data_IF_715668103801
#
_entry.id   IF_715668103801
#
_cell.length_a   1.000
_cell.length_b   1.000
_cell.length_c   1.000
_cell.angle_alpha   90.00
_cell.angle_beta   90.00
_cell.angle_gamma   90.00
#
_symmetry.space_group_name_H-M   'P 1'
#
loop_
_entity.id
_entity.type
_entity.pdbx_description
1 polymer ?
#
# COMPACT_ATOMS: atom_id res chain seq x y z
N UNK A 1 12.80 -11.40 -6.63
CA UNK A 1 11.28 -10.84 -7.41
C UNK A 1 11.41 -9.83 -7.69
N UNK A 2 10.75 -9.06 -8.43
CA UNK A 2 11.08 -8.00 -9.18
C UNK A 2 9.91 -6.93 -8.65
N UNK A 3 10.98 -6.05 -7.26
CA UNK A 3 10.19 -5.77 -6.74
C UNK A 3 10.17 -4.48 -7.08
N UNK A 4 9.00 -3.51 -8.04
CA UNK A 4 8.85 -2.14 -8.45
C UNK A 4 8.87 -1.34 -7.46
N UNK A 5 10.48 -0.80 -7.64
CA UNK A 5 10.89 0.45 -6.55
C UNK A 5 10.23 1.41 -6.36
N UNK A 6 8.91 2.03 -5.60
CA UNK A 6 8.08 3.50 -5.66
C UNK A 6 9.34 4.45 -5.93
N UNK A 7 10.24 4.72 -5.48
CA UNK A 7 11.22 5.34 -4.97
C UNK A 7 11.77 5.99 -6.40
N UNK A 8 11.57 5.17 -8.01
CA UNK A 8 11.93 5.31 -9.39
C UNK A 8 10.88 5.77 -9.63
N UNK A 9 9.59 4.29 -9.56
CA UNK A 9 8.40 5.01 -10.22
C UNK A 9 7.49 6.42 -10.26
N UNK A 10 7.66 6.68 -8.94
CA UNK A 10 6.60 7.64 -8.09
C UNK A 10 6.94 8.88 -9.02
N UNK A 11 8.25 9.59 -8.68
CA UNK A 11 9.15 11.01 -9.39
C UNK A 11 8.33 10.36 -11.34
N UNK A 12 8.62 9.47 -11.71
CA UNK A 12 8.41 9.34 -12.98
C UNK A 12 6.71 9.26 -13.28
N UNK A 13 6.16 8.80 -12.76
CA UNK A 13 4.09 8.88 -12.98
C UNK A 13 4.07 10.61 -12.52
N UNK A 14 4.54 10.88 -11.75
CA UNK A 14 3.96 12.10 -11.38
C UNK A 14 4.58 13.48 -12.66
N UNK A 15 5.91 13.40 -13.47
CA UNK A 15 6.57 13.90 -14.15
C UNK A 15 5.65 13.81 -15.24
N UNK A 16 4.81 11.99 -15.57
CA UNK A 16 4.09 11.82 -16.62
C UNK A 16 2.41 12.25 -16.28
N UNK A 17 1.78 13.09 -14.96
CA UNK A 17 0.73 13.26 -14.94
C UNK A 17 0.90 14.80 -15.31
N UNK A 18 2.11 15.62 -14.59
CA UNK A 18 2.42 17.07 -14.86
C UNK A 18 2.87 17.83 -16.54
N UNK A 19 3.15 16.64 -17.55
CA UNK A 19 3.01 16.62 -18.60
C UNK A 19 1.63 16.12 -19.39
N UNK A 20 0.80 15.88 -18.62
CA UNK A 20 -0.79 15.53 -19.29
C UNK A 20 -0.69 14.41 -20.37
N UNK A 21 0.70 13.52 -19.82
CA UNK A 21 0.79 12.22 -21.12
C UNK A 21 0.13 10.95 -19.88
N UNK A 22 -1.04 10.73 -20.40
CA UNK A 22 -1.38 9.05 -20.12
C UNK A 22 -2.65 9.25 -18.99
N UNK A 23 -2.92 10.68 -18.85
CA UNK A 23 -3.53 11.19 -17.66
C UNK A 23 -5.30 10.80 -17.99
N UNK A 24 -5.62 11.00 -18.85
CA UNK A 24 -6.97 10.90 -20.00
C UNK A 24 -7.15 9.37 -19.66
N UNK A 25 -6.33 8.48 -19.86
CA UNK A 25 -6.31 7.12 -19.55
C UNK A 25 -6.47 6.68 -18.52
N UNK A 26 -5.92 7.50 -17.07
CA UNK A 26 -5.49 7.09 -15.64
C UNK A 26 -3.91 6.50 -15.62
N UNK A 27 -3.22 6.18 -16.60
CA UNK A 27 -2.39 5.39 -16.60
C UNK A 27 -1.34 5.81 -15.25
N UNK A 28 -1.10 6.41 -15.10
CA UNK A 28 0.46 7.30 -14.23
C UNK A 28 -0.64 6.91 -12.64
N UNK A 29 -2.12 6.80 -12.68
CA UNK A 29 -2.28 6.83 -11.49
C UNK A 29 -2.75 5.12 -11.15
N UNK A 30 -2.94 4.49 -12.19
CA UNK A 30 -2.93 2.82 -11.97
C UNK A 30 -2.08 2.40 -11.76
N UNK A 31 -0.70 3.01 -12.46
CA UNK A 31 0.53 2.52 -12.29
C UNK A 31 1.33 2.63 -10.90
N UNK A 32 0.95 3.78 -10.07
CA UNK A 32 1.37 4.20 -8.60
C UNK A 32 0.17 3.56 -7.53
N UNK A 33 -0.79 3.21 -7.90
CA UNK A 33 -1.52 2.12 -7.35
C UNK A 33 -1.58 1.10 -7.34
N UNK A 34 -1.37 0.47 -8.46
CA UNK A 34 -0.75 -1.08 -8.93
C UNK A 34 0.45 -1.42 -7.89
N UNK A 35 1.83 -0.16 -7.96
CA UNK A 35 2.90 -0.81 -7.32
C UNK A 35 2.70 -0.65 -5.64
N UNK A 36 1.75 -0.10 -5.44
CA UNK A 36 1.26 0.81 -3.57
C UNK A 36 0.96 -0.86 -3.34
N UNK A 37 -0.11 -1.41 -4.50
CA UNK A 37 -1.05 -2.73 -3.86
C UNK A 37 0.33 -3.97 -3.93
N UNK A 38 1.18 -4.25 -4.73
CA UNK A 38 2.48 -4.72 -4.91
C UNK A 38 3.32 -5.18 -3.86
N UNK A 39 3.39 -4.04 -2.98
CA UNK A 39 3.85 -3.98 -1.56
C UNK A 39 3.38 -4.50 -0.63
N UNK A 40 1.90 -4.24 -0.42
CA UNK A 40 0.99 -4.17 0.43
C UNK A 40 0.65 -6.41 0.28
N UNK A 41 0.15 -7.11 -0.90
CA UNK A 41 0.36 -8.00 -1.06
C UNK A 41 1.90 -9.13 -0.48
N UNK A 42 2.66 -8.12 -1.28
CA UNK A 42 3.75 -8.98 -0.85
C UNK A 42 3.95 -9.20 0.81
N UNK A 43 4.10 -7.85 1.48
CA UNK A 43 4.26 -7.71 2.90
C UNK A 43 3.12 -9.07 3.44
N UNK A 44 2.09 -8.91 2.93
CA UNK A 44 0.87 -10.01 4.00
C UNK A 44 0.97 -11.64 3.67
N UNK A 45 1.42 -11.44 2.19
CA UNK A 45 1.80 -12.67 1.55
C UNK A 45 3.03 -13.71 2.35
N UNK A 46 4.19 -12.96 2.33
CA UNK A 46 5.59 -13.14 2.85
C UNK A 46 4.67 -13.51 4.66
N UNK A 47 4.02 -12.60 5.40
CA UNK A 47 3.61 -12.87 6.85
C UNK A 47 2.99 -14.12 7.06
N UNK A 48 2.30 -14.39 5.93
CA UNK A 48 1.83 -15.46 5.91
C UNK A 48 2.42 -16.77 5.99
N UNK A 49 3.18 -16.80 4.81
CA UNK A 49 3.89 -18.01 4.73
C UNK A 49 4.69 -17.86 5.70
N UNK A 50 5.43 -17.00 6.44
CA UNK A 50 5.91 -17.34 7.74
C UNK A 50 5.01 -18.13 8.85
N UNK A 51 4.07 -17.82 9.06
CA UNK A 51 2.63 -17.92 9.81
C UNK A 51 2.77 -19.84 9.29
N UNK A 52 2.57 -20.07 8.24
CA UNK A 52 2.69 -21.36 7.82
C UNK A 52 4.13 -22.36 8.33
N UNK A 53 5.11 -21.36 8.08
CA UNK A 53 6.47 -22.24 8.22
C UNK A 53 6.63 -22.59 9.26
N UNK A 54 6.35 -21.84 10.67
CA UNK A 54 6.83 -21.95 11.65
C UNK A 54 5.24 -22.10 12.76
N UNK A 55 4.28 -22.53 12.58
CA UNK A 55 3.08 -22.79 13.40
C UNK A 55 2.85 -24.20 13.53
N UNK A 56 2.12 -24.68 14.66
CA UNK A 56 2.04 -25.99 14.70
C UNK A 56 0.49 -25.97 13.69
N UNK A 57 0.56 -26.37 13.20
CA UNK A 57 -1.12 -26.61 12.09
C UNK A 57 -2.17 -27.86 12.65
N UNK A 58 -3.01 -27.30 12.76
CA UNK A 58 -4.30 -28.70 12.65
C UNK A 58 -5.38 -28.31 11.76
N UNK A 59 -5.72 -29.32 10.88
CA UNK A 59 -6.41 -30.02 10.20
C UNK A 59 -7.60 -27.92 9.88
N UNK A 60 -8.09 -28.12 11.12
CA UNK A 60 -9.24 -26.98 11.58
C UNK A 60 -8.38 -25.53 11.25
N UNK A 61 -7.24 -25.07 11.78
CA UNK A 61 -6.53 -24.07 11.31
C UNK A 61 -6.06 -23.56 9.92
N UNK A 62 -6.59 -24.52 8.72
CA UNK A 62 -6.85 -24.51 7.23
C UNK A 62 -7.73 -23.58 6.75
N UNK A 63 -8.65 -23.67 7.58
CA UNK A 63 -10.12 -23.18 7.06
C UNK A 63 -10.34 -21.86 7.71
N UNK A 64 -9.37 -21.62 9.05
CA UNK A 64 -9.44 -20.51 9.65
C UNK A 64 -8.74 -19.60 9.33
N UNK A 65 -7.39 -20.02 8.84
CA UNK A 65 -6.19 -18.80 7.91
C UNK A 65 -6.48 -18.00 6.71
N UNK A 66 -7.81 -17.98 6.03
CA UNK A 66 -8.52 -16.84 4.84
C UNK A 66 -9.16 -16.06 6.09
N UNK A 67 -9.97 -16.87 7.12
CA UNK A 67 -11.00 -15.58 7.94
C UNK A 67 -9.41 -14.71 8.64
N UNK A 68 -8.61 -15.36 9.33
CA UNK A 68 -7.74 -14.05 10.05
C UNK A 68 -7.13 -13.46 8.93
N UNK A 69 -7.15 -13.44 7.55
CA UNK A 69 -6.25 -12.80 6.65
C UNK A 69 -7.49 -11.64 6.61
N UNK A 70 -8.37 -12.15 6.84
CA UNK A 70 -9.98 -10.68 6.41
C UNK A 70 -10.19 -9.87 7.54
N UNK A 71 -9.83 -10.62 8.52
CA UNK A 71 -10.08 -9.89 9.91
C UNK A 71 -8.59 -8.89 9.96
N UNK A 72 -7.43 -9.47 9.91
CA UNK A 72 -6.22 -8.30 9.32
C UNK A 72 -6.48 -7.43 8.89
N UNK A 73 -6.68 -8.14 7.90
CA UNK A 73 -6.76 -7.16 6.83
C UNK A 73 -7.69 -5.56 6.61
N UNK A 74 -9.02 -6.10 7.47
CA UNK A 74 -9.87 -5.06 7.65
C UNK A 74 -9.65 -4.10 8.93
N UNK A 75 -9.11 -4.70 10.00
CA UNK A 75 -8.62 -4.55 11.33
C UNK A 75 -7.16 -3.21 11.36
N UNK A 76 -6.25 -4.08 10.11
CA UNK A 76 -5.41 -2.34 9.43
C UNK A 76 -6.00 -1.40 8.93
N UNK A 77 -6.92 -2.13 8.16
CA UNK A 77 -7.53 -0.71 7.14
C UNK A 77 -8.07 0.11 8.21
N UNK A 78 -9.17 -0.09 9.16
CA UNK A 78 -9.70 -0.02 10.08
C UNK A 78 -8.51 1.53 11.28
N UNK A 79 -7.48 0.84 11.41
CA UNK A 79 -6.75 1.56 12.47
C UNK A 79 -5.84 2.46 11.62
N UNK A 80 -5.44 2.07 10.57
CA UNK A 80 -4.92 2.54 9.79
C UNK A 80 -5.77 4.23 9.05
N UNK A 81 -7.13 4.07 8.72
CA UNK A 81 -7.44 4.99 8.49
C UNK A 81 -8.35 5.75 9.44
N UNK A 82 -8.37 5.20 11.03
CA UNK A 82 -7.96 6.43 11.89
C UNK A 82 -7.10 6.74 12.16
N UNK A 83 -6.00 6.20 12.17
CA UNK A 83 -4.76 7.05 12.42
C UNK A 83 -4.52 7.95 11.48
N UNK A 84 -4.44 7.94 9.60
CA UNK A 84 -4.20 8.80 8.88
C UNK A 84 -5.27 9.95 9.12
N UNK A 85 -6.41 9.62 9.51
CA UNK A 85 -7.60 10.76 9.83
C UNK A 85 -7.03 11.89 11.35
N UNK A 86 -6.08 11.04 12.13
CA UNK A 86 -5.89 11.95 13.53
C UNK A 86 -4.59 12.62 12.61
N UNK A 87 -3.70 11.85 11.78
CA UNK A 87 -2.51 12.57 11.21
C UNK A 87 -2.88 13.95 10.32
N UNK A 88 -4.25 14.22 9.94
CA UNK A 88 -4.83 15.00 8.81
C UNK A 88 -4.86 15.76 9.72
N UNK A 89 -5.09 15.42 11.44
CA UNK A 89 -5.79 16.70 12.11
C UNK A 89 -4.66 17.59 12.57
N UNK A 90 -3.62 16.56 12.62
CA UNK A 90 -2.19 17.56 13.13
C UNK A 90 -1.34 17.34 11.86
N UNK A 91 -1.18 18.09 11.07
CA UNK A 91 -0.43 17.91 9.79
C UNK A 91 1.23 18.43 10.28
N UNK A 92 2.20 17.68 10.40
CA UNK A 92 3.58 18.27 10.77
C UNK A 92 4.09 19.27 10.08
N UNK A 93 4.93 20.25 10.51
CA UNK A 93 5.01 21.54 10.35
C UNK A 93 6.14 21.48 9.03
N UNK A 94 5.97 21.72 7.55
CA UNK A 94 6.68 21.17 6.70
C UNK A 94 6.15 20.76 5.55
N UNK A 95 4.68 20.53 5.37
CA UNK A 95 4.15 20.30 4.46
C UNK A 95 3.33 21.88 2.98
N UNK A 96 3.69 22.66 3.43
CA UNK A 96 3.78 23.59 2.73
C UNK A 96 4.71 24.34 1.50
N UNK A 97 6.01 23.46 1.34
CA UNK A 97 7.05 24.24 0.61
C UNK A 97 6.72 23.82 -0.95
N UNK A 98 6.17 22.51 -1.40
CA UNK A 98 5.96 22.29 -2.25
C UNK A 98 4.91 23.26 -3.31
N UNK A 99 4.35 23.87 -3.15
CA UNK A 99 3.15 24.48 -3.24
C UNK A 99 3.46 25.67 -4.23
N UNK A 100 4.83 25.79 -4.28
CA UNK A 100 5.30 27.33 -4.91
C UNK A 100 6.00 27.41 -5.70
N UNK A 101 6.77 26.45 -6.27
CA UNK A 101 7.41 26.13 -7.64
C UNK A 101 7.56 25.45 -8.41
N UNK A 102 5.88 25.70 -9.20
CA UNK A 102 5.52 25.04 -10.01
C UNK A 102 4.12 26.55 -10.47
#
# INVERSE_FOLDING_TARGET
MAAISPDVVVPNMLRLQEAGRGVNHGIPTMAMTACSMDDLVTMTGFGLAFMFAFSNWNINDGCRAPSILMLRAIGGGVVGGFLGFILWFIPPPGMVSLRGEV
#
